data_IF_312167761324
#
_entry.id   IF_312167761324
#
_cell.length_a   1.000
_cell.length_b   1.000
_cell.length_c   1.000
_cell.angle_alpha   90.00
_cell.angle_beta   90.00
_cell.angle_gamma   90.00
#
_symmetry.space_group_name_H-M   'P 1'
#
loop_
_entity.id
_entity.type
_entity.pdbx_description
1 polymer ?
#
# COMPACT_ATOMS: atom_id res chain seq x y z
N UNK A 1 -23.98 12.55 15.73
CA UNK A 1 -24.11 11.89 14.47
C UNK A 1 -25.10 12.67 13.52
N UNK A 2 -24.76 12.55 12.23
CA UNK A 2 -25.15 13.45 11.08
C UNK A 2 -25.33 12.64 10.39
N UNK A 3 -26.48 12.64 9.18
CA UNK A 3 -27.14 11.68 8.23
C UNK A 3 -27.48 12.60 7.34
N UNK A 4 -26.90 11.93 5.76
CA UNK A 4 -27.37 12.93 4.85
C UNK A 4 -27.49 11.36 3.83
N UNK A 5 -28.50 12.05 2.52
CA UNK A 5 -29.36 11.73 1.68
C UNK A 5 -28.36 11.59 0.74
N UNK A 6 -27.74 10.48 0.42
CA UNK A 6 -26.65 10.17 -0.72
C UNK A 6 -27.03 8.98 -1.57
N UNK A 7 -27.98 8.95 -2.37
CA UNK A 7 -28.60 7.45 -3.15
C UNK A 7 -27.43 7.33 -4.17
N UNK A 8 -26.39 7.79 -4.38
CA UNK A 8 -25.31 7.68 -5.45
C UNK A 8 -24.06 7.97 -4.53
N UNK A 9 -22.80 7.03 -4.77
CA UNK A 9 -21.68 7.28 -4.45
C UNK A 9 -21.25 8.50 -4.18
N UNK A 10 -20.89 8.58 -2.91
CA UNK A 10 -19.72 9.72 -2.37
C UNK A 10 -18.63 10.41 -2.43
N UNK A 11 -17.86 11.70 -2.66
CA UNK A 11 -16.33 11.88 -2.46
C UNK A 11 -16.59 12.12 -1.00
N UNK A 12 -16.01 11.57 0.22
CA UNK A 12 -15.66 11.52 1.24
C UNK A 12 -14.30 12.26 1.53
N UNK A 13 -13.96 13.10 2.33
CA UNK A 13 -13.26 14.25 2.95
C UNK A 13 -13.01 13.96 4.27
N UNK A 14 -12.22 13.62 4.92
CA UNK A 14 -11.80 13.44 5.78
C UNK A 14 -10.26 14.01 6.55
N UNK A 15 -10.34 15.67 7.33
CA UNK A 15 -9.22 16.35 7.98
C UNK A 15 -8.91 16.01 8.98
N UNK A 16 -8.50 15.28 10.24
CA UNK A 16 -8.47 15.28 11.12
C UNK A 16 -7.19 15.45 11.96
N UNK A 17 -6.91 15.74 13.30
CA UNK A 17 -5.55 15.69 13.74
C UNK A 17 -4.80 14.56 14.57
N UNK A 18 -6.09 14.06 15.32
CA UNK A 18 -5.67 12.50 16.04
C UNK A 18 -7.18 12.06 16.27
N UNK A 19 -6.87 10.54 16.70
CA UNK A 19 -8.21 10.12 16.62
C UNK A 19 -8.10 8.79 15.31
N UNK A 20 -8.95 7.94 15.70
CA UNK A 20 -9.03 6.74 14.41
C UNK A 20 -10.20 7.28 13.52
N UNK A 21 -10.08 6.55 12.52
CA UNK A 21 -11.17 6.81 11.56
C UNK A 21 -11.62 5.72 10.76
N UNK A 22 -12.76 4.87 11.32
CA UNK A 22 -12.98 4.14 10.22
C UNK A 22 -14.48 4.41 9.52
N UNK A 23 -14.32 4.10 8.09
CA UNK A 23 -15.07 3.63 6.79
C UNK A 23 -15.46 2.57 6.39
N UNK A 24 -16.82 2.42 6.43
CA UNK A 24 -17.77 1.39 5.85
C UNK A 24 -18.47 1.96 4.35
N UNK A 25 -17.96 0.91 3.16
CA UNK A 25 -19.28 1.19 2.47
C UNK A 25 -19.90 0.02 1.88
N UNK A 26 -21.14 0.15 2.24
CA UNK A 26 -22.25 -0.39 1.99
C UNK A 26 -23.24 -0.11 1.52
N UNK A 27 -23.95 -1.24 1.27
CA UNK A 27 -25.55 -1.31 0.29
C UNK A 27 -26.41 0.21 1.10
N UNK A 28 -26.11 0.99 0.94
CA UNK A 28 -26.88 1.84 1.45
C UNK A 28 -27.42 3.43 0.31
N UNK A 29 -28.14 3.87 0.70
CA UNK A 29 -28.64 5.28 0.34
C UNK A 29 -28.76 6.56 1.17
N UNK A 30 -27.54 6.44 2.58
CA UNK A 30 -27.83 7.68 3.00
C UNK A 30 -26.09 7.23 3.60
N UNK A 31 -25.75 8.49 3.78
CA UNK A 31 -23.89 8.73 4.38
C UNK A 31 -24.36 9.64 5.82
N UNK A 32 -23.78 8.55 6.90
CA UNK A 32 -23.72 8.66 7.97
C UNK A 32 -22.74 9.14 9.31
N UNK A 33 -22.56 9.71 9.50
CA UNK A 33 -21.25 10.60 10.02
C UNK A 33 -21.33 10.30 11.64
N UNK A 34 -20.60 9.66 12.67
CA UNK A 34 -20.28 9.98 13.85
C UNK A 34 -19.34 10.37 14.21
N UNK A 35 -19.15 11.22 15.58
CA UNK A 35 -17.85 11.68 15.79
C UNK A 35 -18.09 11.55 17.31
N UNK A 36 -17.40 11.27 17.85
CA UNK A 36 -16.69 10.39 19.45
C UNK A 36 -15.58 11.06 19.97
N UNK A 37 -15.77 11.64 21.17
CA UNK A 37 -14.78 12.02 21.62
C UNK A 37 -13.77 11.06 22.14
N UNK A 38 -12.49 11.23 22.11
CA UNK A 38 -11.48 10.36 22.17
C UNK A 38 -10.74 10.51 23.65
N UNK A 39 -9.04 10.55 23.58
CA UNK A 39 -8.62 10.98 24.70
C UNK A 39 -8.11 12.59 24.81
N UNK A 40 -8.15 13.19 25.94
CA UNK A 40 -7.51 14.06 26.40
C UNK A 40 -8.48 15.72 26.91
N UNK A 41 -8.20 16.37 27.17
CA UNK A 41 -8.86 17.52 27.98
C UNK A 41 -9.62 18.48 26.69
N UNK A 42 -10.55 18.48 26.49
CA UNK A 42 -11.12 19.47 25.29
C UNK A 42 -11.54 18.14 24.10
N UNK A 43 -11.81 16.84 24.67
CA UNK A 43 -12.35 16.40 23.26
C UNK A 43 -13.92 16.07 22.81
N UNK A 44 -14.71 16.83 23.97
CA UNK A 44 -16.06 17.04 23.23
C UNK A 44 -15.82 18.32 22.45
N UNK A 45 -15.33 19.75 23.11
CA UNK A 45 -15.09 20.73 22.34
C UNK A 45 -14.85 20.37 20.89
N UNK A 46 -13.65 19.42 21.00
CA UNK A 46 -13.68 19.41 19.49
C UNK A 46 -14.53 18.64 18.65
N UNK A 47 -14.98 17.63 19.26
CA UNK A 47 -16.37 17.09 18.35
C UNK A 47 -17.50 18.52 18.46
N UNK A 48 -17.62 19.37 19.22
CA UNK A 48 -18.60 19.77 18.63
C UNK A 48 -18.31 21.16 17.67
N UNK A 49 -16.87 21.80 17.56
CA UNK A 49 -16.37 22.38 16.32
C UNK A 49 -16.00 21.81 15.49
N UNK A 50 -16.38 20.56 15.27
CA UNK A 50 -15.77 19.57 14.33
C UNK A 50 -16.67 20.16 12.76
N UNK A 51 -16.57 20.48 11.47
CA UNK A 51 -17.35 21.02 10.47
C UNK A 51 -18.04 19.53 10.03
N UNK A 52 -19.16 19.16 9.63
CA UNK A 52 -19.54 17.87 9.11
C UNK A 52 -20.74 18.15 8.15
N UNK A 53 -20.10 19.04 6.73
CA UNK A 53 -21.74 18.74 5.93
C UNK A 53 -21.26 18.34 4.63
N UNK A 54 -22.22 18.60 3.96
CA UNK A 54 -22.83 18.28 2.56
C UNK A 54 -22.22 19.03 1.37
N UNK A 55 -21.60 19.10 0.42
CA UNK A 55 -21.13 20.02 -0.87
C UNK A 55 -21.71 19.09 -2.03
N UNK A 56 -22.88 19.09 -2.70
CA UNK A 56 -23.48 18.72 -3.43
C UNK A 56 -23.16 16.65 -3.16
N UNK A 57 -21.79 16.43 -4.00
CA UNK A 57 -21.75 14.60 -3.83
C UNK A 57 -20.51 14.87 -2.75
N UNK A 58 -20.11 15.83 -2.39
CA UNK A 58 -19.08 15.85 -1.14
C UNK A 58 -19.54 16.06 0.15
N UNK A 59 -19.12 14.65 1.31
CA UNK A 59 -19.16 14.71 2.20
C UNK A 59 -17.98 15.30 2.86
N UNK A 60 -17.55 15.95 3.57
CA UNK A 60 -16.78 17.05 4.42
C UNK A 60 -16.23 16.90 5.83
N UNK A 61 -15.85 16.02 6.61
CA UNK A 61 -15.04 16.13 8.07
C UNK A 61 -14.33 16.86 8.30
N UNK A 62 -14.14 18.46 8.99
CA UNK A 62 -13.04 19.09 8.89
C UNK A 62 -12.96 19.41 10.00
N UNK A 63 -11.93 18.57 10.92
CA UNK A 63 -11.54 19.89 12.46
C UNK A 63 -11.23 20.87 12.65
N UNK A 64 -11.20 21.19 13.33
CA UNK A 64 -11.01 22.95 14.00
C UNK A 64 -9.35 22.83 13.53
N UNK A 65 -8.60 23.53 12.78
CA UNK A 65 -7.74 23.96 12.75
C UNK A 65 -6.81 25.00 13.98
N UNK A 66 -5.75 23.88 15.10
CA UNK A 66 -5.30 24.68 16.45
C UNK A 66 -4.16 24.59 16.31
N UNK A 67 -3.37 26.23 17.02
CA UNK A 67 -2.15 26.43 16.95
C UNK A 67 -1.90 25.26 18.01
N UNK A 68 -0.84 25.02 17.55
CA UNK A 68 0.18 23.49 18.90
C UNK A 68 0.94 24.54 19.81
N UNK A 69 -0.02 24.69 21.32
CA UNK A 69 0.29 24.86 22.52
C UNK A 69 1.35 24.19 22.89
N UNK A 70 2.88 24.45 23.34
CA UNK A 70 3.86 22.74 23.28
C UNK A 70 3.52 21.87 24.55
N UNK A 71 2.44 22.29 25.17
CA UNK A 71 2.57 21.53 26.74
C UNK A 71 1.45 20.43 26.89
N UNK A 72 0.26 20.83 26.23
CA UNK A 72 -1.16 19.78 26.22
C UNK A 72 -0.57 18.77 25.17
N UNK A 73 -1.36 17.63 25.68
CA UNK A 73 -1.87 16.45 24.58
C UNK A 73 -2.99 16.96 23.74
N UNK A 74 -2.69 16.39 22.42
CA UNK A 74 -3.82 16.86 21.27
C UNK A 74 -4.90 16.14 21.97
N UNK A 75 -5.94 16.52 22.03
CA UNK A 75 -7.14 15.95 22.23
C UNK A 75 -7.73 14.83 20.45
N UNK A 76 -8.18 13.61 20.82
CA UNK A 76 -8.25 13.21 19.59
C UNK A 76 -10.16 13.02 19.80
N UNK A 77 -10.51 12.54 18.68
CA UNK A 77 -11.66 12.51 18.31
C UNK A 77 -11.71 10.94 17.02
N UNK A 78 -12.68 10.57 17.36
CA UNK A 78 -12.72 9.15 16.76
C UNK A 78 -14.24 9.24 15.43
N UNK A 79 -14.17 9.16 14.63
CA UNK A 79 -15.02 8.98 13.09
C UNK A 79 -15.00 7.91 12.58
N UNK A 80 -16.19 7.68 12.64
CA UNK A 80 -17.09 6.08 11.87
C UNK A 80 -18.10 7.11 10.69
N UNK A 81 -17.48 6.54 9.77
CA UNK A 81 -19.06 6.73 8.72
C UNK A 81 -19.14 5.87 7.97
N UNK A 82 -20.08 5.89 7.57
CA UNK A 82 -20.82 4.57 6.65
C UNK A 82 -21.22 5.12 5.17
N UNK A 83 -20.93 4.98 3.90
CA UNK A 83 -21.37 5.22 2.44
C UNK A 83 -21.62 4.38 1.98
N UNK A 84 -22.32 5.24 0.65
CA UNK A 84 -22.55 4.24 -0.67
C UNK A 84 -21.33 3.56 -0.70
N UNK A 85 -21.53 2.21 -1.46
CA UNK A 85 -20.40 1.47 -2.11
C UNK A 85 -19.88 2.62 -3.33
N UNK A 86 -18.79 2.00 -3.81
CA UNK A 86 -18.04 2.42 -4.64
C UNK A 86 -17.75 3.94 -4.45
N UNK A 87 -17.97 4.68 -3.25
CA UNK A 87 -17.72 5.71 -3.06
C UNK A 87 -15.57 6.35 -3.01
N UNK A 88 -15.32 7.38 -3.12
CA UNK A 88 -14.07 7.95 -3.20
C UNK A 88 -13.53 8.90 -1.98
N UNK A 89 -12.48 8.25 -1.30
CA UNK A 89 -12.02 8.95 0.30
C UNK A 89 -11.24 9.39 -0.31
N UNK A 90 -10.74 10.50 0.34
CA UNK A 90 -10.13 11.67 0.85
C UNK A 90 -9.26 12.01 2.39
N UNK A 91 -8.54 10.93 2.91
CA UNK A 91 -8.54 10.83 4.54
C UNK A 91 -7.45 11.52 4.70
N UNK A 92 -7.12 12.83 5.94
CA UNK A 92 -5.61 13.25 6.17
C UNK A 92 -5.81 13.26 7.62
N UNK A 93 -5.16 12.27 8.22
CA UNK A 93 -4.71 12.50 9.84
C UNK A 93 -3.75 12.26 10.25
N UNK A 94 -3.43 13.19 11.11
CA UNK A 94 -1.56 13.26 11.72
C UNK A 94 -1.17 12.30 12.41
N UNK A 95 -2.83 11.60 13.48
CA UNK A 95 -2.01 10.52 14.51
C UNK A 95 -3.44 9.81 14.64
N UNK A 96 -3.30 8.21 14.42
CA UNK A 96 -4.28 7.51 14.67
C UNK A 96 -4.67 6.67 13.22
N UNK A 97 -5.44 5.73 13.88
CA UNK A 97 -5.48 4.37 12.38
C UNK A 97 -6.67 4.70 11.96
N UNK A 98 -6.30 4.37 10.25
CA UNK A 98 -7.85 4.16 9.47
C UNK A 98 -8.04 3.09 9.08
N UNK A 99 -8.83 2.64 9.40
CA UNK A 99 -9.90 1.16 8.43
C UNK A 99 -10.71 1.54 7.36
N UNK A 100 -10.77 0.28 6.44
CA UNK A 100 -11.64 0.62 5.52
C UNK A 100 -12.19 -0.64 5.26
N UNK A 101 -13.46 -0.60 5.44
CA UNK A 101 -14.02 -2.26 4.89
C UNK A 101 -15.38 -1.80 3.68
N UNK A 102 -15.49 -2.61 2.87
CA UNK A 102 -16.07 -2.81 1.48
C UNK A 102 -15.20 -2.48 -0.05
N UNK A 103 -15.69 -1.70 -0.60
CA UNK A 103 -16.00 -1.42 -1.99
C UNK A 103 -15.68 0.17 -2.44
N UNK A 104 -14.82 0.38 -2.41
CA UNK A 104 -14.23 1.94 -3.09
C UNK A 104 -14.06 1.92 -4.26
N UNK A 105 -14.33 3.58 -5.06
CA UNK A 105 -13.70 3.66 -6.38
C UNK A 105 -12.28 4.21 -6.59
N UNK A 106 -11.74 4.82 -5.50
CA UNK A 106 -10.61 5.31 -5.46
C UNK A 106 -10.18 5.41 -3.60
N UNK A 107 -8.80 5.95 -3.74
CA UNK A 107 -8.37 6.07 -1.86
C UNK A 107 -7.05 6.89 -2.41
N UNK A 108 -7.35 7.97 -1.33
CA UNK A 108 -5.97 9.12 -1.35
C UNK A 108 -6.18 9.22 0.12
N UNK A 109 -4.69 8.58 1.17
CA UNK A 109 -4.32 8.72 2.72
C UNK A 109 -3.41 9.27 2.48
N UNK A 110 -3.25 10.24 3.71
CA UNK A 110 -2.60 10.82 4.08
C UNK A 110 -2.45 10.46 5.34
N UNK A 111 -1.25 10.34 6.08
CA UNK A 111 -1.44 9.98 7.87
C UNK A 111 0.49 10.23 8.49
N UNK A 112 0.67 10.41 9.53
CA UNK A 112 1.48 11.27 10.08
C UNK A 112 1.83 10.25 10.60
N UNK A 113 1.39 9.71 11.86
CA UNK A 113 1.41 8.22 12.42
C UNK A 113 0.29 7.68 12.85
N UNK A 114 0.44 6.10 12.73
CA UNK A 114 -0.64 5.25 12.33
C UNK A 114 -0.73 4.05 11.50
N UNK A 115 -1.30 3.41 11.37
CA UNK A 115 -1.85 2.29 10.12
C UNK A 115 -2.92 2.98 9.30
N UNK A 116 -2.64 2.22 8.40
CA UNK A 116 -3.53 2.31 7.12
C UNK A 116 -4.13 1.34 6.57
N UNK A 117 -5.55 0.51 6.69
CA UNK A 117 -5.78 -0.20 6.44
C UNK A 117 -7.01 -0.21 5.19
N UNK A 118 -6.68 -0.70 3.76
CA UNK A 118 -7.93 -0.56 3.06
C UNK A 118 -7.94 -1.81 2.63
N UNK A 119 -9.27 -1.97 2.16
CA UNK A 119 -9.82 -3.32 1.90
C UNK A 119 -10.02 -3.15 0.50
N UNK A 120 -11.13 -3.24 -0.40
CA UNK A 120 -11.26 -3.50 -2.04
C UNK A 120 -11.62 -1.50 -2.39
N UNK A 121 -10.43 -1.43 -3.48
CA UNK A 121 -10.17 -0.23 -4.08
C UNK A 121 -10.42 -0.75 -5.47
N UNK A 122 -11.14 -0.25 -6.11
CA UNK A 122 -11.24 -0.53 -7.94
C UNK A 122 -10.20 0.62 -8.60
N UNK A 123 -10.21 1.90 -8.23
CA UNK A 123 -9.63 2.44 -9.09
C UNK A 123 -8.43 3.32 -8.32
N UNK A 124 -7.73 4.63 -8.15
CA UNK A 124 -6.49 4.96 -8.30
C UNK A 124 -6.04 4.44 -6.69
N UNK A 125 -5.35 4.49 -6.03
CA UNK A 125 -4.70 4.45 -4.93
C UNK A 125 -3.28 5.43 -4.67
N UNK A 126 -3.98 6.12 -3.75
CA UNK A 126 -2.46 6.98 -3.14
C UNK A 126 -2.25 7.01 -1.61
N UNK A 127 -1.48 6.22 -1.21
CA UNK A 127 -0.95 6.17 0.12
C UNK A 127 -0.05 6.68 0.69
N UNK A 128 0.05 7.44 1.71
CA UNK A 128 1.18 8.02 2.14
C UNK A 128 0.99 8.18 3.68
N UNK A 129 2.39 6.93 4.46
CA UNK A 129 2.59 7.57 6.12
C UNK A 129 3.63 7.86 6.29
N UNK A 130 3.90 8.60 7.46
CA UNK A 130 5.30 8.75 7.80
C UNK A 130 5.99 8.11 8.57
N UNK A 131 4.76 7.71 9.92
CA UNK A 131 5.57 5.87 10.29
C UNK A 131 3.78 4.98 11.07
N UNK A 132 4.06 4.17 10.38
CA UNK A 132 3.04 2.88 10.48
C UNK A 132 2.59 2.20 9.32
N UNK A 133 2.26 1.30 9.72
CA UNK A 133 2.28 0.16 8.29
C UNK A 133 0.86 0.09 7.71
N UNK A 134 1.07 -0.19 6.31
CA UNK A 134 0.56 -0.07 4.56
C UNK A 134 -0.10 -1.57 4.43
N UNK A 135 -1.93 -2.00 5.13
CA UNK A 135 -2.47 -3.54 4.40
C UNK A 135 -3.12 -2.58 3.13
N UNK A 136 -3.35 -3.62 2.23
CA UNK A 136 -4.03 -3.63 1.08
C UNK A 136 -4.45 -4.55 0.89
N UNK A 137 -6.05 -5.10 0.83
CA UNK A 137 -6.34 -6.10 0.45
C UNK A 137 -6.15 -6.20 -1.17
N UNK A 138 -7.02 -5.68 -1.35
CA UNK A 138 -7.06 -5.06 -3.24
C UNK A 138 -6.78 -3.90 -3.72
N UNK A 139 -6.23 -3.70 -5.08
CA UNK A 139 -5.86 -2.52 -6.03
C UNK A 139 -5.93 -2.97 -7.10
N UNK A 140 -7.42 -2.58 -7.59
CA UNK A 140 -7.84 -2.68 -8.81
C UNK A 140 -7.38 -1.49 -9.92
N UNK A 141 -6.84 -0.35 -9.83
CA UNK A 141 -5.95 0.69 -10.26
C UNK A 141 -4.44 0.77 -10.08
N UNK A 142 -4.33 2.27 -10.79
CA UNK A 142 -2.78 2.45 -10.17
C UNK A 142 -2.72 2.58 -8.96
N UNK A 143 -1.74 1.66 -8.25
CA UNK A 143 -1.56 2.32 -6.75
C UNK A 143 -0.01 2.66 -6.46
N UNK A 144 -0.20 3.82 -5.73
CA UNK A 144 1.26 3.67 -4.84
C UNK A 144 0.71 3.89 -3.77
N UNK A 145 1.76 3.53 -2.68
CA UNK A 145 1.95 3.17 -1.86
C UNK A 145 3.56 3.81 -0.75
N UNK A 146 3.45 4.44 0.14
CA UNK A 146 5.05 5.03 0.61
C UNK A 146 4.56 5.50 2.25
N UNK A 147 5.51 4.35 2.85
CA UNK A 147 6.05 4.86 4.28
C UNK A 147 7.40 4.90 4.82
N UNK A 148 7.25 6.11 5.33
CA UNK A 148 8.73 6.62 6.06
C UNK A 148 9.45 5.04 7.00
N UNK A 149 8.28 4.58 8.27
CA UNK A 149 8.90 3.58 8.70
C UNK A 149 7.43 3.03 9.25
N UNK A 150 7.74 1.40 8.45
CA UNK A 150 6.81 0.64 8.47
C UNK A 150 6.71 -0.47 7.70
N UNK A 151 5.96 -1.40 7.75
CA UNK A 151 5.40 -2.37 6.93
C UNK A 151 4.55 -1.90 5.85
N UNK A 152 4.52 -2.70 4.85
CA UNK A 152 3.72 -2.29 3.68
C UNK A 152 3.32 -4.07 3.33
N UNK A 153 2.17 -4.57 3.39
CA UNK A 153 1.63 -5.39 3.27
C UNK A 153 0.26 -5.46 1.82
N UNK A 154 0.65 -6.29 0.68
CA UNK A 154 -0.48 -6.16 -0.02
C UNK A 154 -0.87 -7.68 -0.68
N UNK A 155 -2.07 -8.08 -0.79
CA UNK A 155 -2.43 -8.78 -1.02
C UNK A 155 -2.52 -9.18 -2.22
N UNK A 156 -3.14 -8.20 -3.05
CA UNK A 156 -3.57 -8.26 -4.53
C UNK A 156 -3.60 -7.08 -5.21
N UNK A 157 -2.54 -6.82 -6.37
CA UNK A 157 -2.59 -5.32 -7.54
C UNK A 157 -2.75 -6.14 -8.44
N UNK A 158 -4.01 -5.54 -9.44
CA UNK A 158 -4.27 -5.71 -10.64
C UNK A 158 -3.53 -4.88 -12.12
N UNK A 159 -2.85 -3.49 -11.39
CA UNK A 159 -2.58 -2.56 -11.95
C UNK A 159 -1.19 -2.03 -11.79
N UNK A 160 -0.28 -1.50 -12.60
CA UNK A 160 0.90 -0.42 -11.79
C UNK A 160 0.78 -0.33 -10.72
N UNK A 161 1.81 -0.48 -9.94
CA UNK A 161 2.37 -0.70 -8.34
C UNK A 161 3.56 0.12 -8.32
N UNK A 162 3.26 1.09 -7.37
CA UNK A 162 4.80 1.14 -6.95
C UNK A 162 4.74 1.63 -5.80
N UNK A 163 5.96 0.70 -4.86
CA UNK A 163 5.88 0.66 -3.40
C UNK A 163 7.27 1.33 -2.44
N UNK A 164 7.25 2.51 -1.77
CA UNK A 164 8.38 2.70 -1.04
C UNK A 164 8.49 2.67 0.45
N UNK A 165 9.63 2.55 0.74
CA UNK A 165 9.33 2.06 2.24
C UNK A 165 10.71 2.78 1.98
N UNK A 166 11.05 3.79 3.94
CA UNK A 166 12.60 3.86 4.57
C UNK A 166 12.89 3.06 5.15
N UNK A 167 12.66 2.10 6.25
CA UNK A 167 12.75 1.42 6.73
C UNK A 167 11.38 0.61 7.50
N UNK A 168 11.63 -1.12 7.03
CA UNK A 168 10.18 -1.90 6.86
C UNK A 168 10.13 -3.02 5.48
N UNK A 169 9.03 -3.98 6.10
CA UNK A 169 9.58 -4.91 5.24
C UNK A 169 8.23 -4.56 4.30
N UNK A 170 8.90 -5.37 3.07
CA UNK A 170 7.46 -5.03 1.93
C UNK A 170 6.39 -6.56 1.87
N UNK A 171 5.91 -6.84 1.44
CA UNK A 171 5.36 -7.98 1.49
C UNK A 171 4.27 -8.27 -0.07
N UNK A 172 4.18 -8.54 -0.74
CA UNK A 172 2.95 -8.33 -1.64
C UNK A 172 3.00 -9.80 -2.51
N UNK A 173 1.70 -10.41 -2.24
CA UNK A 173 1.08 -11.64 -2.33
C UNK A 173 0.96 -11.72 -3.81
N UNK A 174 0.44 -11.37 -4.49
CA UNK A 174 0.20 -11.06 -6.29
C UNK A 174 0.19 -9.92 -6.65
N UNK A 175 0.67 -9.77 -7.65
CA UNK A 175 1.02 -8.80 -8.67
C UNK A 175 1.12 -9.63 -9.94
N UNK A 176 -0.61 -8.60 -10.82
CA UNK A 176 -0.95 -8.95 -12.45
C UNK A 176 -0.04 -7.80 -13.02
N UNK A 177 0.15 -6.89 -13.11
CA UNK A 177 0.73 -5.85 -13.98
C UNK A 177 2.44 -5.49 -13.12
N UNK A 178 2.60 -4.55 -13.68
CA UNK A 178 4.22 -4.42 -13.16
C UNK A 178 4.18 -3.78 -12.19
N UNK A 179 5.03 -3.84 -11.12
CA UNK A 179 5.40 -3.71 -9.88
C UNK A 179 6.62 -2.93 -9.64
N UNK A 180 6.87 -1.74 -9.08
CA UNK A 180 8.35 -1.02 -8.75
C UNK A 180 8.44 -0.82 -7.47
N UNK A 181 9.21 -1.64 -6.77
CA UNK A 181 9.74 -1.41 -5.03
C UNK A 181 10.99 -1.04 -5.14
N UNK A 182 10.99 0.16 -3.89
CA UNK A 182 12.04 0.53 -2.86
C UNK A 182 11.94 0.55 -1.80
N UNK A 183 12.96 -0.21 -1.55
CA UNK A 183 13.21 0.13 0.24
C UNK A 183 14.59 0.30 0.41
N UNK A 184 14.71 1.22 1.69
CA UNK A 184 15.83 1.74 2.20
C UNK A 184 16.52 0.65 2.91
N UNK A 185 15.54 -0.16 4.24
CA UNK A 185 16.17 -1.38 4.67
C UNK A 185 15.14 -1.91 4.97
N UNK A 186 14.86 -3.20 4.63
CA UNK A 186 14.08 -3.99 5.21
C UNK A 186 13.93 -5.33 4.08
N UNK A 187 13.29 -6.59 4.51
CA UNK A 187 13.45 -7.38 2.73
C UNK A 187 11.94 -7.34 2.48
N UNK A 188 12.25 -7.32 1.04
CA UNK A 188 11.18 -7.40 -0.34
C UNK A 188 11.00 -8.69 -0.54
N UNK A 189 9.59 -8.85 -0.31
CA UNK A 189 8.63 -10.21 -1.43
C UNK A 189 7.67 -9.70 -1.69
N UNK A 190 7.99 -10.49 -2.81
CA UNK A 190 6.89 -10.68 -3.83
C UNK A 190 6.36 -11.91 -4.61
N UNK A 191 5.37 -12.59 -3.51
CA UNK A 191 5.03 -14.15 -4.03
C UNK A 191 4.94 -14.46 -5.35
N UNK A 192 3.71 -14.37 -6.28
CA UNK A 192 3.39 -14.20 -7.42
C UNK A 192 3.64 -13.15 -8.42
N UNK A 193 4.29 -12.91 -9.06
CA UNK A 193 4.68 -11.97 -10.37
C UNK A 193 3.87 -12.36 -11.29
N UNK A 194 3.03 -11.81 -12.15
CA UNK A 194 2.36 -12.22 -13.52
C UNK A 194 3.31 -11.01 -14.64
N UNK A 195 3.77 -9.94 -14.49
CA UNK A 195 4.55 -9.19 -15.11
C UNK A 195 5.89 -9.00 -14.51
N UNK A 196 6.27 -7.64 -15.31
CA UNK A 196 7.20 -6.89 -14.93
C UNK A 196 7.48 -6.33 -13.33
N UNK A 197 8.93 -7.04 -12.74
CA UNK A 197 9.24 -6.33 -11.28
C UNK A 197 10.66 -5.74 -11.32
N UNK A 198 10.71 -5.04 -10.85
CA UNK A 198 11.63 -3.65 -10.10
C UNK A 198 11.78 -3.68 -8.51
N UNK A 199 12.75 -4.24 -8.16
CA UNK A 199 12.85 -4.30 -6.49
C UNK A 199 14.58 -3.56 -6.48
N UNK A 200 14.64 -2.37 -6.17
CA UNK A 200 15.86 -1.52 -5.40
C UNK A 200 15.66 -1.48 -3.97
N UNK A 201 16.68 -1.75 -2.95
CA UNK A 201 17.10 -1.78 -1.57
C UNK A 201 18.51 -1.72 -1.61
N UNK A 202 18.35 -0.77 -0.62
CA UNK A 202 20.43 -0.42 -0.10
C UNK A 202 20.82 -2.16 0.71
N UNK A 203 19.62 -1.96 1.58
CA UNK A 203 19.99 -3.35 2.79
C UNK A 203 18.66 -4.02 2.82
N UNK A 204 18.71 -5.63 3.15
CA UNK A 204 17.78 -6.53 2.68
C UNK A 204 17.50 -7.41 1.56
N UNK A 205 16.89 -9.01 1.99
CA UNK A 205 17.04 -9.32 1.08
C UNK A 205 16.04 -8.97 -0.01
N UNK A 206 15.80 -9.67 -0.90
CA UNK A 206 15.11 -9.44 -1.92
C UNK A 206 13.88 -11.40 -2.75
N UNK A 207 13.36 -10.98 -2.60
CA UNK A 207 12.30 -12.60 -2.91
C UNK A 207 11.33 -12.21 -3.57
N UNK A 208 11.53 -13.19 -4.97
CA UNK A 208 10.12 -13.17 -5.75
C UNK A 208 9.83 -15.20 -5.69
N UNK A 209 9.01 -15.06 -5.01
CA UNK A 209 8.22 -16.45 -5.22
C UNK A 209 8.16 -17.25 -6.27
N UNK A 210 7.42 -16.96 -7.65
CA UNK A 210 7.01 -17.35 -8.63
C UNK A 210 6.77 -16.21 -9.65
N UNK A 211 7.76 -16.29 -10.51
CA UNK A 211 7.44 -15.24 -11.72
C UNK A 211 7.30 -16.05 -12.62
N UNK A 212 6.40 -15.32 -13.48
CA UNK A 212 4.96 -16.20 -14.74
C UNK A 212 6.24 -15.33 -15.95
N UNK A 213 5.93 -14.53 -16.01
CA UNK A 213 6.35 -13.33 -17.32
C UNK A 213 7.33 -12.63 -16.61
N UNK A 214 7.95 -11.55 -17.73
CA UNK A 214 8.84 -10.17 -17.42
C UNK A 214 9.60 -9.96 -17.58
N UNK A 215 10.18 -8.77 -17.13
CA UNK A 215 11.62 -8.48 -16.63
C UNK A 215 11.17 -8.08 -15.32
N UNK A 216 12.39 -8.90 -14.52
CA UNK A 216 12.59 -9.12 -13.24
C UNK A 216 14.07 -8.18 -13.03
N UNK A 217 14.03 -6.86 -12.42
CA UNK A 217 15.22 -6.27 -12.08
C UNK A 217 15.80 -6.58 -10.02
N UNK A 218 16.47 -6.91 -9.99
CA UNK A 218 16.54 -6.71 -8.82
C UNK A 218 17.98 -6.14 -8.28
N UNK A 219 17.87 -5.27 -7.52
CA UNK A 219 19.42 -4.37 -7.04
C UNK A 219 19.79 -4.31 -5.95
N UNK A 220 20.52 -5.04 -4.64
CA UNK A 220 20.49 -4.43 -3.45
C UNK A 220 22.51 -4.50 -3.29
N UNK A 221 22.75 -3.23 -2.66
CA UNK A 221 23.81 -3.46 -2.21
C UNK A 221 24.36 -4.34 -0.86
N UNK A 222 23.43 -4.63 0.14
CA UNK A 222 23.65 -5.89 0.91
C UNK A 222 22.21 -6.52 0.94
N UNK A 223 22.50 -7.33 0.67
CA UNK A 223 21.11 -9.05 0.92
C UNK A 223 21.61 -9.56 -0.16
N UNK A 224 20.85 -10.94 -0.10
CA UNK A 224 20.58 -12.76 -0.69
C UNK A 224 19.38 -11.78 -1.77
N UNK A 225 19.42 -12.53 -3.20
CA UNK A 225 18.56 -12.57 -4.01
C UNK A 225 17.85 -13.80 -4.71
N UNK A 226 16.89 -13.88 -4.10
CA UNK A 226 15.80 -15.41 -4.32
C UNK A 226 14.66 -15.07 -5.64
N UNK A 227 15.00 -15.56 -6.63
CA UNK A 227 14.38 -16.15 -7.93
C UNK A 227 13.54 -17.34 -7.92
N UNK A 228 12.19 -17.51 -7.90
CA UNK A 228 11.24 -18.68 -8.10
C UNK A 228 11.04 -18.10 -9.87
N UNK A 229 11.06 -18.86 -10.74
CA UNK A 229 10.28 -19.29 -11.93
C UNK A 229 9.85 -20.18 -12.07
N UNK A 230 8.46 -20.13 -12.53
CA UNK A 230 7.28 -20.95 -13.28
C UNK A 230 7.92 -21.95 -14.00
N UNK A 231 7.14 -23.03 -13.42
CA UNK A 231 7.71 -24.45 -14.30
C UNK A 231 7.39 -24.32 -15.66
N UNK A 232 8.03 -24.83 -16.98
CA UNK A 232 8.05 -24.30 -18.28
C UNK A 232 8.66 -23.55 -18.87
N UNK A 233 8.53 -22.29 -18.18
CA UNK A 233 8.65 -20.84 -18.43
C UNK A 233 10.18 -20.79 -18.87
N UNK A 234 10.49 -20.76 -20.24
CA UNK A 234 12.49 -20.34 -20.52
C UNK A 234 12.60 -18.91 -19.37
N UNK A 235 13.92 -19.18 -19.31
CA UNK A 235 14.31 -17.88 -18.69
C UNK A 235 15.66 -17.37 -19.03
N UNK A 236 15.77 -15.66 -19.31
CA UNK A 236 17.37 -15.20 -19.67
C UNK A 236 18.07 -14.63 -18.20
N UNK A 237 19.21 -15.10 -17.98
CA UNK A 237 19.60 -14.75 -16.82
C UNK A 237 21.13 -13.70 -17.32
N UNK A 238 20.38 -12.87 -16.48
CA UNK A 238 22.09 -11.60 -16.52
C UNK A 238 22.33 -11.46 -14.57
N UNK A 239 23.22 -11.88 -14.00
CA UNK A 239 23.40 -12.25 -12.86
C UNK A 239 24.74 -12.14 -12.11
N UNK A 240 25.11 -10.92 -11.33
CA UNK A 240 26.14 -10.44 -10.83
C UNK A 240 26.08 -10.43 -9.17
N UNK A 241 27.09 -11.03 -8.42
CA UNK A 241 27.29 -10.73 -7.03
C UNK A 241 28.73 -10.20 -6.93
N UNK A 242 29.47 -9.12 -6.61
CA UNK A 242 30.71 -8.97 -6.14
C UNK A 242 31.43 -10.00 -5.26
N UNK A 243 30.25 -10.03 -3.98
CA UNK A 243 31.18 -10.83 -3.13
C UNK A 243 30.06 -11.91 -2.60
N UNK A 244 30.10 -13.15 -3.08
CA UNK A 244 28.84 -13.78 -2.88
C UNK A 244 29.12 -15.32 -3.89
N UNK A 245 28.11 -15.89 -3.71
CA UNK A 245 27.84 -17.02 -4.39
C UNK A 245 26.74 -16.51 -5.77
N UNK A 246 26.84 -17.53 -6.76
CA UNK A 246 25.73 -17.91 -7.85
C UNK A 246 24.98 -19.38 -7.69
N UNK A 247 23.89 -19.39 -7.60
CA UNK A 247 23.65 -20.86 -7.17
C UNK A 247 22.11 -20.64 -8.39
N UNK A 248 22.37 -21.49 -9.58
CA UNK A 248 21.15 -21.92 -10.87
C UNK A 248 20.75 -23.32 -10.31
N UNK A 249 19.50 -23.64 -10.04
CA UNK A 249 18.59 -24.96 -10.31
C UNK A 249 18.17 -25.04 -11.60
N UNK A 250 18.14 -24.03 -12.45
CA UNK A 250 17.75 -24.05 -14.09
C UNK A 250 18.40 -24.83 -14.61
N UNK A 251 18.01 -25.83 -15.77
CA UNK A 251 18.18 -26.36 -16.05
C UNK A 251 18.52 -25.63 -17.74
N UNK A 252 19.42 -26.17 -18.34
CA UNK A 252 19.38 -25.31 -20.08
C UNK A 252 18.14 -25.30 -20.70
N UNK A 253 17.51 -24.48 -20.73
CA UNK A 253 16.26 -24.63 -21.81
C UNK A 253 16.83 -23.93 -23.09
N UNK A 254 16.06 -24.05 -24.35
CA UNK A 254 16.41 -23.68 -25.94
C UNK A 254 15.58 -22.23 -25.80
N UNK A 255 16.44 -21.18 -26.34
CA UNK A 255 16.05 -19.76 -26.68
C UNK A 255 14.20 -19.64 -26.96
N UNK A 256 13.85 -18.88 -26.12
CA UNK A 256 12.17 -18.77 -26.54
C UNK A 256 11.72 -18.70 -28.05
N UNK A 257 11.21 -19.07 -28.14
CA UNK A 257 10.13 -18.76 -29.72
C UNK A 257 9.74 -17.43 -29.96
N UNK A 258 9.74 -16.78 -30.91
CA UNK A 258 8.76 -15.49 -31.00
C UNK A 258 7.57 -15.53 -30.26
N UNK A 259 7.14 -15.08 -29.66
CA UNK A 259 5.83 -14.39 -28.67
C UNK A 259 5.32 -15.76 -27.87
N UNK A 260 6.94 -16.25 -27.51
CA UNK A 260 7.07 -17.74 -26.07
C UNK A 260 6.86 -17.18 -25.18
N UNK A 261 5.81 -16.95 -23.76
CA UNK A 261 6.35 -16.60 -22.59
C UNK A 261 7.25 -16.38 -21.99
N UNK A 262 7.91 -15.44 -22.06
CA UNK A 262 9.46 -16.03 -21.04
C UNK A 262 9.92 -14.70 -19.89
N UNK A 263 11.01 -14.77 -18.87
CA UNK A 263 11.32 -14.11 -17.72
C UNK A 263 12.74 -13.90 -18.25
N UNK A 264 13.03 -12.47 -17.97
CA UNK A 264 14.16 -11.91 -17.90
C UNK A 264 14.54 -11.43 -16.81
N UNK A 265 15.76 -12.23 -16.19
CA UNK A 265 16.51 -12.11 -14.66
C UNK A 265 17.60 -11.21 -14.64
N UNK A 266 17.78 -9.84 -14.64
CA UNK A 266 19.06 -9.42 -13.98
C UNK A 266 18.42 -9.02 -12.71
N UNK A 267 19.93 -9.64 -11.86
CA UNK A 267 20.24 -9.28 -10.47
C UNK A 267 21.60 -9.04 -9.96
N UNK A 268 21.26 -7.89 -9.28
CA UNK A 268 22.80 -7.66 -9.03
C UNK A 268 22.90 -6.86 -7.25
N UNK A 269 23.88 -7.55 -6.70
CA UNK A 269 24.06 -7.43 -5.16
C UNK A 269 25.32 -6.97 -4.96
N UNK A 270 25.85 -6.25 -4.05
CA UNK A 270 27.22 -6.15 -3.77
C UNK A 270 27.34 -7.06 -2.63
N UNK A 271 27.03 -7.77 -1.91
CA UNK A 271 27.17 -8.70 -0.56
C UNK A 271 26.13 -9.44 -0.49
N UNK A 272 25.97 -10.67 -0.74
CA UNK A 272 25.01 -11.63 -0.75
C UNK A 272 24.97 -12.68 -1.63
N UNK A 273 24.29 -13.91 -1.47
CA UNK A 273 24.09 -14.60 -2.40
C UNK A 273 22.52 -14.68 -3.79
N UNK A 274 23.25 -15.11 -4.87
CA UNK A 274 22.32 -14.93 -5.53
C UNK A 274 21.57 -16.48 -5.95
N UNK A 275 20.33 -16.83 -5.64
CA UNK A 275 19.67 -18.05 -6.22
C UNK A 275 18.55 -18.13 -6.91
N UNK A 276 18.37 -19.04 -8.00
CA UNK A 276 17.56 -19.00 -8.73
C UNK A 276 17.04 -20.74 -8.92
N UNK A 277 15.63 -20.50 -8.84
CA UNK A 277 15.09 -22.07 -8.45
C UNK A 277 13.94 -22.55 -9.32
N UNK A 278 13.09 -23.57 -9.55
CA UNK A 278 11.79 -23.77 -10.19
C UNK A 278 10.90 -23.68 -9.12
N UNK A 279 9.53 -22.83 -9.79
CA UNK A 279 8.66 -22.75 -8.68
C UNK A 279 7.24 -23.41 -8.99
#
# INVERSE_FOLDING_TARGET
MHEFDTPAPVRLRIEIHAGDVTIEATDTTTTTVLLEPGHGEGADELVEQTIVEQRGDDIIVEAPRRSSTFFRRTPSMDVVVRVPHDSTIDVRVNSGDLQTTGRFAAAKVKSGSGDVQLDLVSGRIDVATGSGDIQLRQGGGPTKLATGSGDVLVREVADVTTIGTGSGDVQVREAHDRIDISSGSGDVTVEEAHSDVSIKSASGDQQIGRAQSGRLRLETASGDVQVGIAEGVPAWLDVHTLTGSVSSGLGASEPPTDGETSVAVSANTVTGDISLFRA
#
